data_IF_976127630189
#
_entry.id   IF_976127630189
#
_cell.length_a   1.000
_cell.length_b   1.000
_cell.length_c   1.000
_cell.angle_alpha   90.00
_cell.angle_beta   90.00
_cell.angle_gamma   90.00
#
_symmetry.space_group_name_H-M   'P 1'
#
loop_
_entity.id
_entity.type
_entity.pdbx_description
1 polymer ?
#
# COMPACT_ATOMS: atom_id res chain seq x y z
N UNK A 1 15.75 -6.51 13.38
CA UNK A 1 14.58 -5.59 13.40
C UNK A 1 14.55 -5.46 15.07
N UNK A 2 15.14 -4.25 15.95
CA UNK A 2 15.03 -4.31 17.55
C UNK A 2 13.52 -3.63 18.06
N UNK A 3 12.90 -3.09 17.63
CA UNK A 3 11.90 -2.62 17.64
C UNK A 3 10.50 -3.30 16.92
N UNK A 4 9.58 -3.67 17.19
CA UNK A 4 8.23 -3.73 16.84
C UNK A 4 7.46 -2.82 16.23
N UNK A 5 7.05 -2.14 17.86
CA UNK A 5 6.23 -1.12 17.72
C UNK A 5 5.54 -0.65 18.80
N UNK A 6 5.05 0.51 18.89
CA UNK A 6 5.18 1.76 20.09
C UNK A 6 3.11 1.77 20.31
N UNK A 7 2.85 1.81 21.62
CA UNK A 7 1.51 1.63 21.94
C UNK A 7 1.91 3.51 22.88
N UNK A 8 0.67 4.32 22.21
CA UNK A 8 0.89 5.82 23.14
C UNK A 8 -0.23 5.20 24.73
N UNK A 9 0.11 6.00 25.76
CA UNK A 9 -0.79 5.86 26.88
C UNK A 9 -0.82 7.21 27.10
N UNK A 10 -2.64 7.46 27.26
CA UNK A 10 -3.11 8.58 27.32
C UNK A 10 -3.76 8.32 28.73
N UNK A 11 -4.05 9.63 29.02
CA UNK A 11 -4.26 9.92 30.53
C UNK A 11 -5.91 9.74 30.07
N UNK A 12 -6.85 8.88 31.12
CA UNK A 12 -7.78 9.44 31.28
C UNK A 12 -8.56 9.87 32.94
N UNK A 13 -9.61 10.63 32.75
CA UNK A 13 -10.39 10.64 33.91
C UNK A 13 -11.55 9.56 34.89
N UNK A 14 -11.58 8.68 33.04
CA UNK A 14 -12.67 7.67 33.95
C UNK A 14 -12.35 7.08 32.99
N UNK A 15 -11.81 5.66 33.16
CA UNK A 15 -11.39 4.44 31.57
C UNK A 15 -12.42 4.21 31.31
N UNK A 16 -14.19 3.90 31.91
CA UNK A 16 -14.83 3.46 31.04
C UNK A 16 -15.31 4.14 30.39
N UNK A 17 -15.06 5.65 30.70
CA UNK A 17 -16.14 6.50 29.48
C UNK A 17 -14.85 6.64 28.64
N UNK A 18 -13.92 7.07 28.51
CA UNK A 18 -12.80 6.90 27.79
C UNK A 18 -13.04 5.71 26.56
N UNK A 19 -12.96 4.42 27.15
CA UNK A 19 -13.06 3.22 26.25
C UNK A 19 -14.53 3.22 25.34
N UNK A 20 -15.31 3.81 25.80
CA UNK A 20 -16.90 3.46 25.38
C UNK A 20 -16.99 4.75 24.14
N UNK A 21 -16.15 5.75 24.59
CA UNK A 21 -15.81 6.71 23.54
C UNK A 21 -15.31 6.42 22.53
N UNK A 22 -14.51 5.78 22.80
CA UNK A 22 -13.59 4.95 21.61
C UNK A 22 -14.01 3.88 20.66
N UNK A 23 -14.64 3.07 21.61
CA UNK A 23 -15.66 2.25 20.74
C UNK A 23 -16.61 2.32 20.05
N UNK A 24 -17.39 3.34 20.87
CA UNK A 24 -18.67 3.59 20.29
C UNK A 24 -18.82 4.99 19.30
N UNK A 25 -17.91 5.54 19.45
CA UNK A 25 -18.07 7.09 18.75
C UNK A 25 -17.48 6.98 17.61
N UNK A 26 -15.56 6.44 18.05
CA UNK A 26 -14.68 6.49 17.13
C UNK A 26 -14.67 4.72 16.54
N UNK A 27 -15.24 3.86 16.91
CA UNK A 27 -15.79 2.82 16.21
C UNK A 27 -14.14 1.91 16.27
N UNK A 28 -13.11 2.26 17.57
CA UNK A 28 -12.35 1.02 17.65
C UNK A 28 -13.01 -0.63 18.47
N UNK A 29 -12.50 -1.37 17.77
CA UNK A 29 -13.04 -2.61 18.32
C UNK A 29 -11.57 -3.42 19.81
N UNK A 30 -11.92 -4.59 19.87
CA UNK A 30 -10.56 -5.09 20.99
C UNK A 30 -10.69 -4.49 22.40
N UNK A 31 -11.93 -3.62 22.98
CA UNK A 31 -11.81 -3.11 24.10
C UNK A 31 -11.17 -4.20 25.58
N UNK A 32 -10.43 -3.67 26.05
CA UNK A 32 -10.00 -4.46 27.60
C UNK A 32 -9.86 -3.34 28.64
N UNK A 33 -10.05 -4.08 29.71
CA UNK A 33 -10.52 -3.51 31.01
C UNK A 33 -9.15 -3.85 31.72
N UNK A 34 -8.35 -3.19 32.83
CA UNK A 34 -7.84 -4.17 33.96
C UNK A 34 -8.04 -3.43 35.29
N UNK A 35 -8.10 -4.62 36.21
CA UNK A 35 -8.73 -4.00 37.83
C UNK A 35 -10.52 -3.72 37.89
N UNK A 36 -11.02 -3.78 38.67
CA UNK A 36 -12.34 -3.25 38.60
C UNK A 36 -13.00 -2.68 40.46
N UNK A 37 -12.79 -1.17 40.05
CA UNK A 37 -13.33 -0.37 38.82
C UNK A 37 -11.72 -0.75 38.08
N UNK A 38 -11.71 -0.45 36.64
CA UNK A 38 -11.23 -0.60 36.18
C UNK A 38 -9.62 0.82 36.23
N UNK A 39 -8.60 0.98 36.23
CA UNK A 39 -7.29 1.76 36.20
C UNK A 39 -6.85 1.82 34.80
N UNK A 40 -6.97 1.25 34.08
CA UNK A 40 -6.44 0.78 33.48
C UNK A 40 -7.15 -0.32 31.76
N UNK A 41 -6.76 0.57 30.82
CA UNK A 41 -7.81 -0.52 29.48
C UNK A 41 -7.33 0.04 28.32
N UNK A 42 -8.00 -0.30 27.41
CA UNK A 42 -6.98 -0.54 25.40
C UNK A 42 -8.06 -0.71 25.08
N UNK A 43 -7.81 -0.19 23.92
CA UNK A 43 -8.71 -0.70 22.41
C UNK A 43 -7.52 -0.51 21.66
N UNK A 44 -8.22 -1.51 20.26
CA UNK A 44 -7.38 -1.49 18.98
C UNK A 44 -8.36 -1.39 17.77
N UNK A 45 -8.28 -0.86 16.65
CA UNK A 45 -8.29 -1.04 15.48
C UNK A 45 -6.78 -1.10 14.40
N UNK A 46 -7.34 -2.51 14.15
CA UNK A 46 -6.28 -2.40 12.62
C UNK A 46 -4.97 -2.98 13.26
N UNK A 47 -3.68 -1.95 12.74
CA UNK A 47 -2.69 -1.70 13.30
C UNK A 47 -2.51 -0.48 14.49
N UNK A 48 -3.70 0.16 14.96
CA UNK A 48 -3.73 1.29 15.81
C UNK A 48 -3.67 0.68 17.16
N UNK A 49 -3.21 1.12 18.11
CA UNK A 49 -3.52 0.44 19.34
C UNK A 49 -3.30 1.79 20.48
N UNK A 50 -4.35 2.06 21.47
CA UNK A 50 -4.24 2.92 22.28
C UNK A 50 -4.70 2.16 23.75
N UNK A 51 -3.72 2.61 24.92
CA UNK A 51 -3.87 2.32 25.69
C UNK A 51 -4.54 3.95 26.67
N UNK A 52 -5.11 3.10 27.63
CA UNK A 52 -5.32 4.35 28.82
C UNK A 52 -5.36 4.28 30.12
N UNK A 53 -4.67 4.98 30.95
CA UNK A 53 -4.24 5.39 32.69
C UNK A 53 -5.00 5.99 33.18
N UNK A 54 -5.50 5.95 34.00
CA UNK A 54 -6.77 6.48 35.34
C UNK A 54 -5.75 7.46 35.57
N UNK A 55 -5.65 8.26 35.39
CA UNK A 55 -4.83 9.56 36.55
C UNK A 55 -3.90 9.57 36.98
N UNK A 56 -2.85 8.50 36.47
CA UNK A 56 -1.82 8.05 36.15
C UNK A 56 -0.51 8.65 35.07
N UNK A 57 -0.78 8.00 34.21
CA UNK A 57 0.05 8.23 32.87
C UNK A 57 -0.67 9.26 31.73
N UNK A 58 0.50 9.84 31.19
CA UNK A 58 0.18 10.75 30.48
C UNK A 58 -0.23 12.30 30.76
N UNK A 59 -0.99 13.11 30.01
CA UNK A 59 -1.44 14.14 30.41
C UNK A 59 -3.07 14.74 29.08
N UNK A 60 -3.82 15.25 30.14
CA UNK A 60 -4.78 15.56 29.24
C UNK A 60 -4.25 16.65 28.17
N UNK A 61 -5.08 16.51 26.90
CA UNK A 61 -4.91 17.38 25.80
C UNK A 61 -3.67 16.77 25.61
N UNK A 62 -3.14 15.67 25.00
CA UNK A 62 -2.20 14.95 24.29
C UNK A 62 -2.41 14.81 22.63
N UNK A 63 -1.49 15.22 22.13
CA UNK A 63 -1.91 15.09 20.52
C UNK A 63 -1.15 13.63 20.01
N UNK A 64 -2.45 12.86 19.31
CA UNK A 64 -1.86 11.94 18.56
C UNK A 64 -1.70 11.81 17.32
N UNK A 65 -1.13 11.70 16.31
CA UNK A 65 -1.43 11.12 14.71
C UNK A 65 -1.67 9.76 14.22
N UNK A 66 -2.96 9.66 13.98
CA UNK A 66 -3.47 8.38 13.40
C UNK A 66 -3.60 8.59 11.92
N UNK A 67 -2.98 7.43 11.00
CA UNK A 67 -3.33 7.72 9.54
C UNK A 67 -4.09 6.60 9.57
N UNK A 68 -5.18 6.87 8.73
CA UNK A 68 -6.39 6.21 7.89
C UNK A 68 -6.43 6.16 6.20
N UNK A 69 -7.12 5.33 5.69
CA UNK A 69 -7.02 5.48 4.48
C UNK A 69 -8.18 6.15 3.92
N UNK A 70 -8.83 6.44 4.39
CA UNK A 70 -10.27 7.75 3.65
C UNK A 70 -10.18 8.41 5.15
N UNK A 71 -9.63 9.86 4.99
CA UNK A 71 -10.18 10.25 6.24
C UNK A 71 -11.86 10.78 6.24
N UNK A 72 -12.26 11.36 5.05
CA UNK A 72 -13.46 12.20 4.55
C UNK A 72 -14.77 11.08 4.89
N UNK A 73 -14.63 9.22 4.76
CA UNK A 73 -15.39 8.24 4.83
C UNK A 73 -15.67 8.34 6.39
N UNK A 74 -14.37 8.43 6.79
CA UNK A 74 -13.98 7.98 8.31
C UNK A 74 -14.36 9.21 9.19
N UNK A 75 -14.44 10.55 8.78
CA UNK A 75 -15.14 11.49 9.23
C UNK A 75 -16.69 11.59 9.24
N UNK A 76 -17.31 11.15 8.31
CA UNK A 76 -18.73 10.97 8.37
C UNK A 76 -19.25 10.02 9.11
N UNK A 77 -18.65 8.84 9.45
CA UNK A 77 -18.95 7.91 10.21
C UNK A 77 -18.85 8.36 11.67
N UNK A 78 -17.96 8.79 11.88
CA UNK A 78 -17.63 8.95 13.68
C UNK A 78 -18.39 10.75 13.64
N UNK A 79 -18.85 11.53 12.86
CA UNK A 79 -19.40 12.53 12.89
C UNK A 79 -21.39 12.14 13.20
N UNK A 80 -21.50 11.00 12.61
CA UNK A 80 -22.78 10.60 12.91
C UNK A 80 -23.00 9.86 13.62
N UNK A 81 -22.27 9.59 14.62
CA UNK A 81 -21.78 8.99 15.79
C UNK A 81 -21.67 10.26 17.45
N UNK A 82 -21.57 11.36 16.81
CA UNK A 82 -21.15 12.25 17.86
C UNK A 82 -20.16 12.86 18.50
N UNK A 83 -19.00 12.39 17.24
CA UNK A 83 -17.40 12.84 17.58
C UNK A 83 -17.35 14.44 17.70
N UNK A 84 -16.82 14.92 18.61
CA UNK A 84 -16.52 16.30 18.94
C UNK A 84 -15.26 16.89 17.47
N UNK A 85 -15.90 17.49 16.51
CA UNK A 85 -14.57 17.83 15.67
C UNK A 85 -14.12 18.82 15.89
N UNK A 86 -13.01 19.09 15.96
CA UNK A 86 -12.06 20.41 15.97
C UNK A 86 -11.62 21.16 15.19
N UNK A 87 -11.57 20.68 13.53
CA UNK A 87 -11.24 20.84 12.48
C UNK A 87 -11.93 19.90 11.10
N UNK A 88 -12.60 20.15 10.20
CA UNK A 88 -13.04 19.22 9.39
C UNK A 88 -11.76 18.78 7.99
N UNK A 89 -11.96 17.79 7.84
CA UNK A 89 -10.83 17.37 6.35
C UNK A 89 -10.66 18.56 5.94
N UNK A 90 -9.61 18.58 5.63
CA UNK A 90 -8.88 19.53 4.39
C UNK A 90 -7.71 19.35 4.37
N UNK A 91 -6.97 19.77 3.63
CA UNK A 91 -5.91 19.39 2.50
C UNK A 91 -4.72 20.58 3.10
N UNK A 92 -3.93 20.00 3.50
CA UNK A 92 -2.59 20.66 4.10
C UNK A 92 -1.33 20.63 3.24
N UNK A 93 -0.58 21.44 3.17
CA UNK A 93 0.92 22.09 2.39
C UNK A 93 2.06 20.73 2.44
N UNK A 94 1.89 20.01 3.75
CA UNK A 94 2.84 18.91 4.04
C UNK A 94 2.12 17.50 3.47
N UNK A 95 1.40 17.85 2.34
CA UNK A 95 0.55 16.32 1.70
C UNK A 95 -0.03 15.80 2.34
N UNK A 96 -1.04 15.70 3.36
CA UNK A 96 -1.76 15.23 4.45
C UNK A 96 -3.64 15.64 4.35
N UNK A 97 -4.25 15.15 3.95
CA UNK A 97 -5.84 15.32 4.31
C UNK A 97 -5.68 15.18 5.65
N UNK A 98 -5.97 16.09 6.19
CA UNK A 98 -6.56 15.93 8.09
C UNK A 98 -7.88 16.41 8.60
N UNK A 99 -8.08 15.58 9.52
CA UNK A 99 -9.26 16.66 10.17
C UNK A 99 -8.55 16.26 11.80
N UNK A 100 -9.33 17.15 12.75
CA UNK A 100 -8.99 16.91 14.41
C UNK A 100 -10.18 17.02 15.07
N UNK A 101 -10.29 15.77 16.08
CA UNK A 101 -10.79 14.85 16.50
C UNK A 101 -10.69 15.25 18.15
N UNK A 102 -11.60 15.82 19.05
CA UNK A 102 -11.40 15.85 20.07
C UNK A 102 -12.00 14.69 21.12
N UNK A 103 -11.27 13.92 22.03
CA UNK A 103 -11.88 13.01 23.15
C UNK A 103 -12.16 13.32 24.23
N UNK A 104 -13.25 12.90 25.30
CA UNK A 104 -13.66 12.81 26.69
C UNK A 104 -12.77 14.22 27.61
N UNK A 105 -11.02 13.34 27.36
CA UNK A 105 -10.05 13.92 28.25
C UNK A 105 -9.38 14.70 27.78
N UNK A 106 -9.72 15.69 26.13
CA UNK A 106 -9.31 16.25 25.79
C UNK A 106 -8.07 16.22 24.88
N UNK A 107 -7.70 15.02 24.38
CA UNK A 107 -6.94 14.52 23.57
C UNK A 107 -7.29 15.00 22.20
N UNK A 108 -6.37 15.18 21.42
CA UNK A 108 -6.45 16.05 19.90
C UNK A 108 -5.99 14.89 19.08
N UNK A 109 -7.12 13.83 18.56
CA UNK A 109 -6.68 13.29 17.82
C UNK A 109 -6.43 13.73 15.98
N UNK A 110 -4.96 13.63 15.64
CA UNK A 110 -5.08 14.61 14.12
C UNK A 110 -5.20 13.25 13.33
N UNK A 111 -5.78 13.02 12.76
CA UNK A 111 -6.55 11.97 12.06
C UNK A 111 -6.40 12.58 10.40
N UNK A 112 -5.27 11.49 9.37
CA UNK A 112 -4.88 12.04 7.96
C UNK A 112 -4.68 10.77 7.37
N UNK A 113 -5.26 11.05 6.39
CA UNK A 113 -4.59 10.65 4.99
C UNK A 113 -3.50 11.31 4.02
N UNK A 114 -3.21 10.35 3.95
CA UNK A 114 -1.95 11.02 2.79
C UNK A 114 -2.33 11.45 1.45
N UNK A 115 -2.28 12.47 1.80
CA UNK A 115 -2.79 13.34 0.23
C UNK A 115 -1.06 12.86 -0.93
N UNK A 116 -1.53 11.49 -1.28
CA UNK A 116 -0.98 11.35 -2.66
C UNK A 116 -1.21 12.65 -3.26
N UNK A 117 0.00 13.38 -3.98
CA UNK A 117 -0.22 14.12 -4.73
C UNK A 117 -0.88 13.50 -6.62
N UNK A 118 -1.13 12.78 -6.26
CA UNK A 118 -2.14 11.80 -7.13
C UNK A 118 -3.79 12.63 -6.21
N UNK A 119 -3.87 13.97 -7.03
CA UNK A 119 -5.06 13.64 -7.22
C UNK A 119 -5.44 12.71 -8.04
N UNK A 120 -6.68 11.81 -8.02
CA UNK A 120 -7.58 10.66 -8.90
C UNK A 120 -7.84 11.74 -9.99
N UNK A 121 -7.08 12.07 -10.47
CA UNK A 121 -7.00 12.14 -11.98
C UNK A 121 -6.79 10.27 -12.37
N UNK A 122 -8.21 9.52 -12.54
CA UNK A 122 -7.99 8.34 -13.21
C UNK A 122 -6.67 8.49 -14.03
N UNK A 123 -5.89 8.41 -14.11
CA UNK A 123 -4.27 8.18 -14.80
C UNK A 123 -4.97 7.97 -16.18
N UNK A 124 -5.69 8.06 -16.94
CA UNK A 124 -6.25 7.46 -18.22
C UNK A 124 -4.82 7.18 -19.08
N UNK A 125 -4.60 6.07 -18.67
CA UNK A 125 -3.84 5.76 -19.89
C UNK A 125 -3.75 6.57 -21.60
N UNK A 126 -2.99 7.04 -21.91
CA UNK A 126 -3.07 8.07 -23.19
C UNK A 126 -3.61 6.65 -24.34
N UNK A 127 -4.34 7.39 -24.68
CA UNK A 127 -4.65 6.65 -26.17
C UNK A 127 -4.23 6.46 -27.05
N UNK A 128 -2.98 6.57 -27.13
CA UNK A 128 -1.63 6.23 -27.77
C UNK A 128 -1.35 4.80 -27.02
N UNK A 129 -1.39 4.55 -26.19
CA UNK A 129 -0.87 3.39 -25.51
C UNK A 129 -1.66 2.28 -25.79
N UNK A 130 -1.22 1.29 -26.48
CA UNK A 130 -1.37 0.16 -26.60
C UNK A 130 -0.78 -1.35 -25.31
N UNK A 131 -1.52 -1.97 -24.84
CA UNK A 131 -1.11 -2.84 -23.83
C UNK A 131 -1.50 -4.12 -24.69
N UNK A 132 -0.43 -5.10 -24.90
CA UNK A 132 -0.55 -6.09 -25.37
C UNK A 132 0.23 -6.97 -25.22
N UNK A 133 -0.65 -8.64 -25.30
CA UNK A 133 0.13 -9.34 -24.74
C UNK A 133 1.16 -10.22 -25.64
N UNK A 134 2.53 -10.12 -25.76
CA UNK A 134 3.56 -10.35 -26.29
C UNK A 134 5.06 -10.61 -25.80
N UNK A 135 5.99 -11.40 -25.79
CA UNK A 135 6.97 -10.67 -25.52
C UNK A 135 7.70 -9.75 -25.83
N UNK A 136 8.35 -9.05 -25.17
CA UNK A 136 9.19 -7.90 -25.78
C UNK A 136 10.69 -8.64 -26.18
N UNK A 137 10.86 -7.78 -27.51
CA UNK A 137 12.76 -8.06 -28.34
C UNK A 137 13.43 -8.07 -27.65
N UNK A 138 14.87 -8.69 -27.67
CA UNK A 138 15.70 -8.66 -27.18
C UNK A 138 15.75 -6.83 -26.53
N UNK A 139 15.94 -6.06 -27.54
CA UNK A 139 16.52 -4.86 -27.98
C UNK A 139 15.54 -3.98 -26.70
N UNK A 140 14.29 -3.83 -27.18
CA UNK A 140 13.27 -3.75 -26.40
C UNK A 140 13.40 -3.85 -24.78
N UNK A 141 13.67 -4.97 -24.15
CA UNK A 141 13.76 -5.39 -22.81
C UNK A 141 15.12 -5.03 -22.71
N UNK A 142 16.05 -4.80 -23.12
CA UNK A 142 17.49 -4.52 -22.69
C UNK A 142 17.34 -2.34 -22.81
N UNK A 143 16.56 -2.19 -23.44
CA UNK A 143 16.65 -0.83 -23.34
C UNK A 143 15.60 -0.40 -22.33
N UNK A 144 14.66 -1.21 -21.85
CA UNK A 144 13.94 -0.59 -21.11
C UNK A 144 14.92 -0.99 -19.68
N UNK A 145 15.04 -2.12 -19.13
CA UNK A 145 15.99 -2.64 -18.09
C UNK A 145 17.14 -1.09 -18.05
N UNK A 146 17.87 -0.63 -18.89
CA UNK A 146 18.73 0.62 -19.39
C UNK A 146 17.79 1.84 -18.99
N UNK A 147 16.85 1.80 -19.23
CA UNK A 147 15.97 3.25 -18.58
C UNK A 147 15.60 3.61 -17.21
N UNK A 148 15.75 2.23 -16.43
CA UNK A 148 15.38 2.69 -15.14
C UNK A 148 16.62 2.16 -14.49
N UNK A 149 17.92 2.50 -14.88
CA UNK A 149 19.33 2.52 -14.11
C UNK A 149 19.38 1.18 -13.62
N UNK A 150 18.65 -0.26 -14.54
CA UNK A 150 19.01 -1.52 -13.84
C UNK A 150 20.33 -2.11 -14.68
N UNK A 151 20.68 -2.69 -13.96
CA UNK A 151 22.16 -3.61 -14.75
C UNK A 151 21.44 -4.18 -16.04
N UNK A 152 22.16 -3.48 -17.39
CA UNK A 152 21.83 -4.68 -18.35
C UNK A 152 22.52 -5.65 -18.35
N UNK A 153 21.64 -6.95 -19.03
CA UNK A 153 22.36 -8.07 -18.83
C UNK A 153 23.21 -8.44 -20.67
N UNK A 154 24.47 -8.74 -20.93
CA UNK A 154 24.44 -9.32 -22.18
C UNK A 154 22.88 -9.86 -22.85
N UNK A 155 23.38 -10.22 -24.37
CA UNK A 155 22.36 -10.26 -25.22
C UNK A 155 22.26 -12.04 -25.33
N UNK A 156 23.10 -12.82 -24.68
CA UNK A 156 22.83 -14.06 -24.57
C UNK A 156 21.98 -14.27 -22.77
N UNK A 157 22.54 -13.62 -22.22
CA UNK A 157 21.26 -13.69 -20.96
C UNK A 157 20.63 -12.89 -20.82
N UNK A 158 19.99 -12.12 -21.64
CA UNK A 158 18.74 -11.28 -22.00
C UNK A 158 17.90 -12.38 -23.27
N UNK A 159 18.27 -13.03 -23.70
CA UNK A 159 17.43 -14.41 -24.50
C UNK A 159 17.27 -15.29 -23.88
N UNK A 160 17.77 -15.65 -22.99
CA UNK A 160 17.69 -16.68 -21.91
C UNK A 160 16.24 -16.23 -20.83
N UNK A 161 16.17 -15.21 -20.57
CA UNK A 161 15.46 -14.56 -19.72
C UNK A 161 14.08 -14.72 -20.38
N UNK A 162 13.77 -14.29 -21.77
CA UNK A 162 12.89 -13.97 -22.28
C UNK A 162 12.47 -15.41 -23.03
N UNK A 163 13.35 -16.12 -22.95
CA UNK A 163 12.61 -17.74 -22.92
C UNK A 163 11.99 -18.45 -21.93
N UNK A 164 11.92 -17.86 -20.76
CA UNK A 164 12.02 -19.09 -19.35
C UNK A 164 10.09 -18.49 -19.37
N UNK A 165 9.48 -16.99 -19.11
CA UNK A 165 8.19 -16.31 -19.16
C UNK A 165 7.05 -17.31 -19.34
N UNK A 166 6.05 -17.35 -18.79
CA UNK A 166 4.69 -17.76 -19.08
C UNK A 166 4.02 -17.01 -19.79
N UNK A 167 3.74 -15.81 -18.98
CA UNK A 167 3.06 -15.16 -19.85
C UNK A 167 4.07 -13.82 -19.69
N UNK A 168 4.27 -12.88 -20.83
CA UNK A 168 4.89 -11.21 -21.03
C UNK A 168 3.56 -10.23 -21.31
N UNK A 169 3.15 -9.01 -20.62
CA UNK A 169 2.89 -7.82 -21.15
C UNK A 169 3.53 -6.71 -21.29
N UNK A 170 3.51 -6.24 -22.85
CA UNK A 170 4.01 -4.75 -23.16
C UNK A 170 3.35 -3.70 -23.89
N UNK A 171 3.70 -2.69 -22.73
CA UNK A 171 2.90 -1.22 -23.02
C UNK A 171 4.13 -0.91 -24.63
N UNK A 172 3.08 -0.21 -25.92
CA UNK A 172 3.39 0.24 -26.99
C UNK A 172 2.90 1.95 -27.33
N UNK A 173 3.58 2.36 -27.51
CA UNK A 173 3.02 3.83 -27.75
C UNK A 173 2.68 3.84 -29.26
N UNK A 174 1.68 3.69 -29.90
CA UNK A 174 1.58 3.54 -31.07
C UNK A 174 1.68 4.81 -31.59
N UNK A 175 2.01 6.03 -31.69
CA UNK A 175 2.25 6.82 -32.49
C UNK A 175 4.04 6.71 -32.62
N UNK A 176 4.84 5.98 -32.10
CA UNK A 176 6.13 5.77 -31.98
C UNK A 176 6.75 4.07 -32.75
N UNK A 177 5.60 3.43 -32.31
CA UNK A 177 6.06 2.02 -31.91
C UNK A 177 7.05 1.44 -31.31
N UNK A 178 7.19 2.27 -30.25
CA UNK A 178 8.15 1.94 -29.06
C UNK A 178 7.31 1.29 -28.22
N UNK A 179 8.19 0.48 -27.34
CA UNK A 179 7.76 -0.51 -26.36
C UNK A 179 8.19 0.76 -24.62
N UNK A 180 7.37 1.19 -24.31
CA UNK A 180 7.61 1.65 -23.10
C UNK A 180 6.95 1.09 -21.54
N UNK A 181 7.07 -0.07 -21.54
CA UNK A 181 7.14 -0.83 -20.85
C UNK A 181 6.68 -2.54 -20.85
N UNK A 182 7.21 -3.02 -19.90
CA UNK A 182 7.06 -4.82 -19.68
C UNK A 182 6.55 -5.28 -17.97
N UNK A 183 6.18 -6.45 -18.39
CA UNK A 183 6.07 -7.45 -17.19
C UNK A 183 6.26 -8.71 -17.51
N UNK A 184 6.58 -9.80 -16.94
CA UNK A 184 6.70 -10.90 -16.83
C UNK A 184 6.31 -11.34 -16.37
N UNK A 185 5.45 -12.63 -16.47
CA UNK A 185 5.15 -13.64 -15.22
C UNK A 185 6.08 -15.10 -15.45
N UNK A 186 6.50 -15.70 -14.65
CA UNK A 186 7.30 -16.73 -14.22
C UNK A 186 6.74 -18.08 -13.46
N UNK A 187 6.59 -19.06 -13.60
CA UNK A 187 6.08 -19.98 -12.85
C UNK A 187 6.07 -21.41 -13.17
N UNK A 188 5.33 -22.09 -12.18
CA UNK A 188 5.40 -23.96 -13.02
C UNK A 188 4.61 -24.02 -13.46
N UNK A 189 3.25 -22.91 -14.07
CA UNK A 189 2.27 -23.05 -14.89
C UNK A 189 1.18 -23.65 -14.26
N UNK A 190 1.47 -24.17 -12.50
CA UNK A 190 -0.02 -24.63 -11.82
C UNK A 190 -0.43 -24.06 -10.69
N UNK A 191 0.85 -24.43 -9.73
CA UNK A 191 0.39 -23.63 -8.14
C UNK A 191 1.36 -22.21 -7.30
N UNK A 192 2.43 -22.35 -8.61
CA UNK A 192 3.46 -21.14 -8.03
C UNK A 192 3.84 -20.05 -9.48
N UNK A 193 3.17 -19.02 -9.36
CA UNK A 193 3.97 -17.81 -10.22
C UNK A 193 4.54 -16.47 -9.63
N UNK A 194 4.81 -15.97 -10.64
CA UNK A 194 6.03 -14.84 -9.82
C UNK A 194 6.24 -13.96 -10.74
N UNK A 195 5.58 -12.51 -10.64
CA UNK A 195 5.89 -10.99 -11.54
C UNK A 195 7.02 -10.88 -11.29
N UNK A 196 7.81 -10.46 -12.30
CA UNK A 196 9.17 -10.28 -12.86
C UNK A 196 9.34 -9.24 -13.46
N UNK A 197 10.16 -8.31 -13.63
CA UNK A 197 10.68 -7.17 -14.54
C UNK A 197 9.35 -6.12 -14.69
N UNK A 198 8.42 -6.05 -13.77
CA UNK A 198 8.01 -4.59 -14.00
C UNK A 198 8.68 -3.48 -14.12
N UNK A 199 8.50 -2.95 -15.82
CA UNK A 199 9.03 -1.83 -16.01
C UNK A 199 8.20 -0.60 -16.98
N UNK A 200 8.03 0.26 -16.47
CA UNK A 200 7.45 1.45 -17.31
C UNK A 200 8.42 2.35 -17.17
N UNK A 201 8.81 2.96 -18.69
CA UNK A 201 10.03 4.16 -19.17
C UNK A 201 9.78 5.13 -18.63
N UNK A 202 10.79 6.02 -17.70
CA UNK A 202 10.30 7.41 -16.83
C UNK A 202 9.76 7.97 -17.33
N UNK A 203 9.63 8.27 -18.77
CA UNK A 203 8.77 9.14 -19.29
C UNK A 203 7.39 9.40 -19.14
N UNK A 204 6.73 8.01 -18.73
CA UNK A 204 5.65 7.35 -18.56
C UNK A 204 5.07 6.29 -17.74
N UNK A 205 5.89 6.83 -16.54
CA UNK A 205 5.72 6.90 -15.37
C UNK A 205 4.45 7.75 -14.68
N UNK A 206 3.46 6.97 -13.79
CA UNK A 206 2.34 8.03 -13.04
C UNK A 206 1.17 8.35 -14.15
N UNK A 207 0.94 7.72 -15.81
CA UNK A 207 0.39 8.03 -16.65
C UNK A 207 -0.37 6.95 -16.43
N UNK A 208 -0.81 5.87 -15.63
CA UNK A 208 -2.02 4.37 -15.69
C UNK A 208 -0.74 3.28 -16.46
N UNK A 209 -0.05 3.47 -17.09
CA UNK A 209 0.55 2.39 -18.25
C UNK A 209 1.29 1.46 -17.03
N UNK A 210 1.69 1.33 -15.67
CA UNK A 210 2.01 0.43 -14.80
C UNK A 210 0.85 -0.32 -14.47
N UNK A 211 -0.46 0.37 -14.12
CA UNK A 211 -1.46 -0.23 -13.88
C UNK A 211 -2.01 -0.78 -14.84
N UNK A 212 -2.68 -0.47 -16.07
CA UNK A 212 -2.83 -0.76 -17.42
C UNK A 212 -2.11 -2.38 -17.63
N UNK A 213 -0.11 -2.61 -17.52
CA UNK A 213 0.01 -3.56 -17.60
C UNK A 213 -0.07 -4.84 -16.49
N UNK A 214 -0.26 -4.04 -15.35
CA UNK A 214 -0.57 -5.01 -14.07
C UNK A 214 -2.34 -5.87 -14.03
N UNK A 215 -2.77 -4.84 -14.66
CA UNK A 215 -4.67 -5.31 -15.12
C UNK A 215 -4.32 -6.18 -16.22
N UNK A 216 -4.06 -6.17 -17.38
CA UNK A 216 -3.91 -7.03 -18.37
C UNK A 216 -3.31 -8.39 -17.72
N UNK A 217 -2.03 -8.57 -16.82
CA UNK A 217 -1.59 -9.63 -16.29
C UNK A 217 -2.47 -10.51 -15.61
N UNK A 218 -2.69 -9.79 -14.59
CA UNK A 218 -4.24 -10.39 -13.51
C UNK A 218 -5.54 -10.74 -14.13
N UNK A 219 -5.61 -10.33 -15.61
CA UNK A 219 -6.63 -11.03 -16.30
C UNK A 219 -6.32 -12.11 -17.21
N UNK A 220 -4.82 -12.33 -17.18
CA UNK A 220 -4.40 -13.68 -17.79
C UNK A 220 -4.22 -14.68 -16.60
N UNK A 221 -3.61 -14.11 -15.60
CA UNK A 221 -3.48 -15.23 -14.35
C UNK A 221 -4.89 -16.05 -13.83
N UNK A 222 -5.78 -14.94 -13.63
CA UNK A 222 -7.52 -15.12 -13.55
C UNK A 222 -7.92 -16.52 -14.15
N UNK A 223 -7.24 -16.59 -15.31
CA UNK A 223 -8.14 -17.24 -16.85
C UNK A 223 -7.07 -18.65 -16.34
N UNK A 224 -5.39 -18.55 -16.36
CA UNK A 224 -5.05 -19.87 -16.46
C UNK A 224 -4.40 -20.08 -15.44
N UNK A 225 -4.54 -19.52 -13.87
CA UNK A 225 -4.02 -20.54 -13.06
C UNK A 225 -5.09 -21.19 -12.25
N UNK A 226 -4.89 -22.44 -11.47
CA UNK A 226 -5.40 -23.29 -11.14
C UNK A 226 -6.12 -22.35 -9.36
N UNK A 227 -7.36 -22.88 -8.97
CA UNK A 227 -7.85 -21.92 -7.50
C UNK A 227 -6.03 -22.44 -6.45
N UNK A 228 -6.18 -21.40 -5.69
CA UNK A 228 -5.48 -21.75 -4.88
C UNK A 228 -3.91 -21.21 -5.06
N UNK A 229 -3.50 -20.97 -6.12
CA UNK A 229 -2.38 -20.81 -6.28
C UNK A 229 -1.54 -19.52 -5.72
N UNK A 230 -0.38 -19.71 -5.80
CA UNK A 230 0.50 -18.15 -5.11
C UNK A 230 0.94 -17.32 -6.00
N UNK A 231 0.69 -16.36 -6.13
CA UNK A 231 0.99 -15.12 -7.02
C UNK A 231 2.35 -14.16 -6.53
N UNK A 232 3.47 -14.36 -6.56
CA UNK A 232 4.48 -13.49 -5.72
C UNK A 232 5.39 -12.37 -6.45
N UNK A 233 5.60 -11.78 -6.01
CA UNK A 233 6.79 -10.62 -6.15
C UNK A 233 7.56 -10.32 -4.96
N UNK A 234 8.68 -9.61 -5.61
CA UNK A 234 9.64 -8.60 -4.95
C UNK A 234 9.43 -7.36 -5.31
N UNK A 235 9.58 -6.29 -4.32
CA UNK A 235 9.31 -4.89 -4.55
C UNK A 235 10.22 -4.21 -3.29
N UNK A 236 10.15 -2.76 -3.61
CA UNK A 236 10.68 -1.98 -2.25
C UNK A 236 9.44 -1.73 -1.53
N UNK A 237 9.47 -1.20 -0.45
CA UNK A 237 8.66 -0.87 0.68
C UNK A 237 7.69 0.59 -0.44
N UNK A 238 8.08 1.21 -0.90
CA UNK A 238 7.98 2.40 -1.15
C UNK A 238 6.78 2.11 -2.52
N UNK A 239 7.09 1.09 -3.18
CA UNK A 239 5.89 -0.24 -4.21
C UNK A 239 5.21 -0.37 -3.72
N UNK A 240 4.90 -0.83 -2.96
CA UNK A 240 3.96 -1.93 -1.90
C UNK A 240 2.40 -1.49 -2.00
N UNK A 241 2.23 0.09 -2.06
CA UNK A 241 0.68 1.00 -2.33
C UNK A 241 0.26 0.26 -3.53
N UNK A 242 1.52 0.31 -4.24
CA UNK A 242 1.15 0.05 -5.99
C UNK A 242 0.29 -1.42 -6.03
N UNK A 243 0.96 -2.46 -5.59
CA UNK A 243 0.99 -4.15 -5.34
C UNK A 243 -0.62 -4.28 -5.34
N UNK A 244 -0.68 -3.40 -3.95
CA UNK A 244 -1.67 -3.65 -3.05
C UNK A 244 -3.54 -3.57 -4.05
N UNK A 245 -3.31 -2.42 -4.56
CA UNK A 245 -4.52 -2.62 -5.34
C UNK A 245 -4.64 -3.55 -6.31
N UNK A 246 -3.66 -4.66 -6.37
CA UNK A 246 -4.25 -5.54 -7.44
C UNK A 246 -4.10 -7.16 -6.31
N UNK A 247 -4.48 -6.72 -5.33
CA UNK A 247 -4.54 -7.98 -4.11
C UNK A 247 -3.21 -8.82 -3.70
N UNK A 248 -1.93 -7.92 -3.98
CA UNK A 248 -0.85 -8.65 -2.93
C UNK A 248 -0.89 -7.50 -1.56
N UNK A 249 -0.66 -8.70 -0.65
CA UNK A 249 -0.24 -9.02 0.69
C UNK A 249 1.47 -8.64 0.83
N UNK A 250 1.29 -7.97 1.98
CA UNK A 250 2.99 -8.58 2.61
C UNK A 250 2.96 -9.89 2.94
N UNK A 251 4.11 -10.91 2.49
CA UNK A 251 4.52 -11.76 2.96
C UNK A 251 5.74 -11.78 3.12
N UNK A 252 5.86 -12.84 4.57
CA UNK A 252 7.65 -13.16 4.43
C UNK A 252 8.31 -13.54 3.36
N UNK A 253 9.35 -13.30 3.17
CA UNK A 253 10.45 -14.18 1.92
C UNK A 253 11.88 -13.86 2.28
N UNK A 254 12.48 -14.70 1.64
CA UNK A 254 14.39 -14.78 2.06
C UNK A 254 14.71 -15.13 0.77
N UNK A 255 15.64 -14.47 0.41
CA UNK A 255 16.16 -14.55 -1.10
C UNK A 255 18.14 -14.39 -0.40
N UNK A 256 18.51 -15.06 -1.75
CA UNK A 256 19.89 -15.18 -1.58
C UNK A 256 20.79 -14.93 -3.51
N UNK A 257 21.50 -14.38 -3.07
CA UNK A 257 22.57 -13.81 -4.47
C UNK A 257 23.42 -14.47 -4.64
N UNK A 258 23.26 -15.36 -5.84
CA UNK A 258 23.97 -15.65 -6.61
C UNK A 258 25.37 -15.26 -7.18
N UNK A 259 26.56 -15.49 -6.38
CA UNK A 259 28.00 -14.70 -6.26
C UNK A 259 28.58 -14.85 -8.22
N UNK A 260 29.69 -14.08 -8.36
CA UNK A 260 30.15 -14.65 -9.04
C UNK A 260 30.99 -16.08 -8.98
N UNK A 261 30.73 -16.78 -10.20
CA UNK A 261 31.47 -18.32 -10.19
C UNK A 261 32.87 -17.94 -10.68
N UNK A 262 33.75 -18.40 -9.73
CA UNK A 262 35.40 -17.74 -9.80
C UNK A 262 35.62 -19.54 -10.80
#
# INVERSE_FOLDING_TARGET
>A
MLFTHSVPILYSENIRRSLDYYTQVLQFGNKWEWDDPPTFGGVSKDLVQLFFCEKGQGNPGTWISIMVKNVDEYYEQITAKGAVIRATPDNKDWGIREMLVEDPDRHILRIGQGISNREDKSCEMPETVAIVERKPTIEEYMQLVASVGWKVKDISTAQKILQAPLCCVVAEDSSTKKTIGCVLLLGDGVSFYYVKDMIVHPDWQNRGVGTALMQKLNDWIDVNAEPDSLVGLYTGENLAPFYRQFGFGNAFGMCRRIGNKT
#
